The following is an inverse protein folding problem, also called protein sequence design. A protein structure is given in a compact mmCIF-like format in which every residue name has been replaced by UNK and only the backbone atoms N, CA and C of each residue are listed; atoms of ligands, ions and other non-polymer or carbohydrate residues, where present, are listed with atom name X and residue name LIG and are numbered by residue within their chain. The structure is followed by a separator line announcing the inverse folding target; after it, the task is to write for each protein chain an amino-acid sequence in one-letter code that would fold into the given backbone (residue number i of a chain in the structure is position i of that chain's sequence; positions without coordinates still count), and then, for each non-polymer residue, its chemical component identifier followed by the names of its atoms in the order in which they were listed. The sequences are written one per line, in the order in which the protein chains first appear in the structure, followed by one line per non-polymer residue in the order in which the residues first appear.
data_IF_412132828378
#
_entry.id   IF_412132828378
#
_cell.length_a   1.000
_cell.length_b   1.000
_cell.length_c   1.000
_cell.angle_alpha   90.00
_cell.angle_beta   90.00
_cell.angle_gamma   90.00
#
_symmetry.space_group_name_H-M   'P 1'
#
loop_
_entity.id
_entity.type
_entity.pdbx_description
1 polymer ?
#
# COMPACT_ATOMS: atom_id res chain seq x y z
N UNK A 1 -6.97 -25.89 25.32
CA UNK A 1 -6.88 -25.49 23.81
C UNK A 1 -5.89 -24.12 23.85
N UNK A 2 -4.89 -23.91 23.32
CA UNK A 2 -3.58 -23.12 23.21
C UNK A 2 -4.05 -22.12 21.86
N UNK A 3 -4.48 -20.71 22.00
CA UNK A 3 -4.56 -19.62 20.83
C UNK A 3 -2.62 -19.82 20.23
N UNK A 4 -3.81 -20.13 18.87
CA UNK A 4 -2.07 -19.82 17.64
C UNK A 4 -1.74 -18.72 17.07
N UNK A 5 -2.83 -18.11 16.45
CA UNK A 5 -3.03 -17.29 15.56
C UNK A 5 -3.29 -18.20 14.34
N UNK A 6 -3.72 -17.39 13.11
CA UNK A 6 -3.96 -18.01 12.04
C UNK A 6 -3.15 -18.74 11.09
N UNK A 7 -1.95 -18.05 11.17
CA UNK A 7 -0.88 -18.45 10.65
C UNK A 7 0.11 -20.15 10.86
N UNK A 8 -0.24 -20.70 11.90
CA UNK A 8 0.31 -21.82 12.74
C UNK A 8 -1.19 -22.67 12.64
N UNK A 9 -2.59 -21.87 12.29
CA UNK A 9 -3.66 -22.95 11.98
C UNK A 9 -3.68 -23.25 10.61
N UNK A 10 -3.14 -22.37 9.60
CA UNK A 10 -2.97 -22.56 8.44
C UNK A 10 -2.24 -23.74 7.77
N UNK A 11 -1.03 -23.37 8.52
CA UNK A 11 0.29 -24.85 9.09
C UNK A 11 -0.29 -25.90 9.32
N UNK A 12 -0.85 -26.12 10.50
CA UNK A 12 -1.51 -27.12 10.70
C UNK A 12 -2.82 -27.91 9.82
N UNK A 13 -3.53 -27.15 9.14
CA UNK A 13 -4.65 -27.47 8.09
C UNK A 13 -3.48 -27.77 6.55
N UNK A 14 -2.38 -27.08 6.47
CA UNK A 14 -1.53 -27.86 5.36
C UNK A 14 -0.87 -29.05 5.60
N UNK A 15 -0.26 -29.29 6.69
CA UNK A 15 0.31 -30.77 7.17
C UNK A 15 -0.58 -31.71 6.63
N UNK A 16 -1.98 -31.54 7.01
CA UNK A 16 -2.79 -32.85 6.93
C UNK A 16 -3.35 -32.82 5.74
N UNK A 17 -3.29 -31.80 4.55
CA UNK A 17 -4.25 -32.13 3.63
C UNK A 17 -3.41 -32.88 2.63
N UNK A 18 -4.20 -33.95 1.94
CA UNK A 18 -3.40 -34.62 1.08
C UNK A 18 -3.37 -34.18 -0.71
N UNK A 19 -4.71 -32.93 -0.87
CA UNK A 19 -4.85 -33.06 -1.93
C UNK A 19 -3.30 -32.36 -2.99
N UNK A 20 -3.47 -31.89 -4.45
CA UNK A 20 -2.22 -31.56 -4.99
C UNK A 20 -2.29 -29.77 -4.72
N UNK A 21 -3.77 -29.26 -4.58
CA UNK A 21 -3.66 -28.00 -4.26
C UNK A 21 -4.38 -27.46 -2.81
N UNK A 22 -3.41 -26.44 -2.26
CA UNK A 22 -4.19 -25.80 -1.10
C UNK A 22 -5.29 -24.63 -1.50
N UNK A 23 -6.67 -25.05 -0.73
CA UNK A 23 -7.07 -23.53 -1.07
C UNK A 23 -7.46 -23.06 0.35
N UNK A 24 -7.14 -21.91 0.77
CA UNK A 24 -7.41 -21.10 2.23
C UNK A 24 -8.29 -20.16 2.02
N UNK A 25 -9.36 -20.02 2.82
CA UNK A 25 -10.46 -19.30 2.77
C UNK A 25 -10.75 -18.97 3.79
N UNK A 26 -11.28 -17.61 4.28
CA UNK A 26 -11.84 -17.23 5.17
C UNK A 26 -13.18 -17.47 5.87
N UNK A 27 -13.60 -18.16 7.44
CA UNK A 27 -14.42 -18.35 7.92
C UNK A 27 -15.76 -17.87 8.14
N UNK A 28 -15.95 -16.71 7.08
CA UNK A 28 -16.78 -15.54 6.79
C UNK A 28 -16.88 -15.86 5.29
N UNK A 29 -17.23 -16.60 4.45
CA UNK A 29 -17.03 -16.63 2.68
C UNK A 29 -18.38 -17.01 2.15
N UNK A 30 -18.57 -16.48 1.23
CA UNK A 30 -19.35 -17.26 0.33
C UNK A 30 -19.00 -17.59 -0.93
N UNK A 31 -18.95 -18.78 -1.64
CA UNK A 31 -18.25 -18.76 -2.91
C UNK A 31 -19.32 -18.76 -4.00
N UNK A 32 -19.06 -18.14 -5.08
CA UNK A 32 -19.91 -18.21 -6.52
C UNK A 32 -19.96 -19.27 -7.42
N UNK A 33 -20.84 -19.87 -8.25
CA UNK A 33 -21.20 -20.87 -8.88
C UNK A 33 -19.47 -21.02 -9.80
N UNK A 34 -19.01 -22.21 -10.16
CA UNK A 34 -17.72 -22.18 -10.57
C UNK A 34 -16.68 -21.54 -10.09
N UNK A 35 -16.55 -20.96 -8.89
CA UNK A 35 -15.65 -20.35 -8.66
C UNK A 35 -14.17 -21.16 -8.09
N UNK A 36 -13.96 -22.44 -8.01
CA UNK A 36 -13.05 -23.03 -8.12
C UNK A 36 -12.15 -23.65 -9.13
N UNK A 37 -12.99 -24.09 -10.28
CA UNK A 37 -12.07 -24.60 -11.80
C UNK A 37 -11.25 -23.64 -12.28
N UNK A 38 -11.77 -22.29 -12.52
CA UNK A 38 -10.70 -21.91 -12.94
C UNK A 38 -9.42 -21.25 -12.44
N UNK A 39 -9.36 -21.24 -10.89
CA UNK A 39 -8.15 -21.07 -10.25
C UNK A 39 -7.36 -22.63 -10.14
N UNK A 40 -7.78 -24.21 -10.43
CA UNK A 40 -7.59 -25.31 -10.80
C UNK A 40 -6.97 -25.35 -11.99
N UNK A 41 -7.81 -24.84 -12.80
CA UNK A 41 -7.08 -24.49 -14.27
C UNK A 41 -5.57 -23.84 -14.44
N UNK A 42 -5.67 -22.99 -14.02
CA UNK A 42 -4.43 -21.56 -14.39
C UNK A 42 -3.57 -22.58 -12.78
N UNK A 43 -3.78 -22.73 -12.16
CA UNK A 43 -2.17 -23.87 -11.23
C UNK A 43 -1.71 -25.23 -11.97
N UNK A 44 -2.16 -25.70 -13.19
CA UNK A 44 -2.20 -26.76 -13.60
C UNK A 44 -1.51 -26.15 -14.95
N UNK A 45 -1.80 -24.89 -15.20
CA UNK A 45 -0.79 -24.14 -16.34
C UNK A 45 0.23 -23.65 -15.87
N UNK A 46 0.28 -22.61 -14.39
CA UNK A 46 1.05 -22.38 -13.92
C UNK A 46 1.57 -22.57 -12.45
N UNK A 47 2.02 -23.99 -12.35
CA UNK A 47 2.30 -24.56 -10.92
C UNK A 47 3.15 -24.05 -9.64
N UNK A 48 3.86 -22.48 -10.18
CA UNK A 48 4.24 -21.58 -9.40
C UNK A 48 3.41 -20.75 -9.05
N UNK A 49 2.36 -20.44 -9.68
CA UNK A 49 1.64 -19.35 -9.41
C UNK A 49 0.83 -19.57 -8.39
N UNK A 50 0.46 -17.90 -7.64
CA UNK A 50 -0.49 -17.92 -6.20
C UNK A 50 -1.62 -17.43 -6.53
N UNK A 51 -3.06 -17.58 -7.02
CA UNK A 51 -3.87 -17.59 -7.49
C UNK A 51 -4.96 -17.02 -6.52
N UNK A 52 -5.96 -15.75 -6.34
CA UNK A 52 -6.66 -15.00 -5.72
C UNK A 52 -7.84 -14.97 -6.42
N UNK A 53 -9.07 -15.22 -5.86
CA UNK A 53 -10.68 -14.64 -6.62
C UNK A 53 -10.45 -13.40 -6.44
N UNK A 54 -11.34 -12.85 -7.58
CA UNK A 54 -12.04 -11.49 -7.43
C UNK A 54 -12.65 -11.77 -5.76
N UNK A 55 -12.52 -10.85 -4.89
CA UNK A 55 -13.23 -10.76 -3.16
C UNK A 55 -14.33 -9.58 -3.38
N UNK A 56 -15.80 -10.76 -3.13
CA UNK A 56 -16.88 -9.55 -3.80
C UNK A 56 -17.17 -9.02 -2.64
N UNK A 57 -17.65 -8.16 -1.85
CA UNK A 57 -18.25 -7.64 -0.21
C UNK A 57 -19.83 -8.47 -0.20
N UNK A 58 -19.57 -8.74 1.10
CA UNK A 58 -20.59 -9.56 1.77
C UNK A 58 -21.05 -8.15 2.99
N UNK A 59 -21.85 -7.37 2.82
CA UNK A 59 -22.67 -6.24 3.92
C UNK A 59 -22.79 -6.64 5.25
N UNK A 60 -21.61 -6.44 6.25
CA UNK A 60 -21.48 -7.01 7.74
C UNK A 60 -23.23 -7.34 8.45
N UNK A 61 -23.49 -5.99 7.92
CA UNK A 61 -24.97 -5.84 8.80
C UNK A 61 -26.14 -6.33 8.24
N UNK A 62 -26.27 -6.32 7.15
CA UNK A 62 -27.57 -7.55 6.21
C UNK A 62 -27.47 -8.52 5.33
N UNK A 63 -26.18 -9.05 5.29
CA UNK A 63 -25.64 -9.87 4.76
C UNK A 63 -26.17 -9.90 3.32
N UNK A 64 -25.94 -8.52 2.47
CA UNK A 64 -26.44 -8.09 1.04
C UNK A 64 -24.93 -8.55 0.12
N UNK A 65 -24.62 -9.25 -0.38
CA UNK A 65 -23.77 -9.60 -1.28
C UNK A 65 -23.64 -8.74 -2.42
N UNK A 66 -22.84 -7.70 -2.70
CA UNK A 66 -22.22 -6.87 -3.70
C UNK A 66 -21.49 -7.38 -4.33
N UNK A 67 -21.62 -6.94 -5.65
CA UNK A 67 -20.58 -7.38 -6.67
C UNK A 67 -19.91 -5.74 -6.55
N UNK A 68 -18.89 -5.64 -6.69
CA UNK A 68 -18.39 -4.33 -7.69
C UNK A 68 -18.76 -5.08 -9.22
N UNK A 69 -19.00 -3.74 -10.49
CA UNK A 69 -19.30 -4.15 -11.86
C UNK A 69 -18.67 -5.27 -12.13
N UNK A 70 -19.26 -6.06 -13.13
CA UNK A 70 -18.75 -7.23 -13.77
C UNK A 70 -17.66 -7.46 -13.66
N UNK A 71 -17.12 -6.17 -14.45
CA UNK A 71 -15.75 -6.24 -15.34
C UNK A 71 -14.84 -5.51 -14.64
N UNK A 72 -15.17 -5.21 -13.01
CA UNK A 72 -14.18 -3.97 -12.07
C UNK A 72 -13.87 -4.62 -11.35
N UNK A 73 -12.69 -4.73 -11.33
CA UNK A 73 -11.77 -5.25 -9.41
C UNK A 73 -10.43 -5.23 -9.75
N UNK A 74 -10.12 -4.63 -8.42
CA UNK A 74 -9.07 -4.22 -7.73
C UNK A 74 -8.12 -5.29 -7.44
N UNK A 75 -6.70 -5.03 -8.10
CA UNK A 75 -5.52 -6.04 -7.52
C UNK A 75 -4.86 -5.59 -6.19
N UNK A 76 -4.58 -6.13 -5.67
CA UNK A 76 -3.50 -5.69 -4.15
C UNK A 76 -2.15 -4.99 -4.22
N UNK A 77 -2.22 -4.25 -3.63
CA UNK A 77 -0.93 -3.20 -3.13
C UNK A 77 -0.53 -3.32 -1.65
N UNK A 78 0.47 -2.00 -1.07
CA UNK A 78 0.46 -1.98 0.26
C UNK A 78 0.71 -0.38 0.26
N UNK A 79 0.78 -0.64 1.57
CA UNK A 79 1.28 1.06 1.74
C UNK A 79 2.87 1.11 2.74
N UNK A 80 3.68 1.96 2.77
CA UNK A 80 4.62 2.04 3.05
C UNK A 80 4.82 1.75 4.89
N UNK A 81 3.67 2.08 5.45
CA UNK A 81 3.54 1.76 6.66
C UNK A 81 3.21 0.00 6.83
N UNK A 82 2.96 -0.55 6.37
CA UNK A 82 2.72 -2.11 6.31
C UNK A 82 1.91 -2.68 6.28
N UNK A 83 0.57 -1.84 5.73
CA UNK A 83 -0.36 -2.15 5.30
C UNK A 83 -0.95 -2.79 4.18
N UNK A 84 -2.16 -3.77 3.35
CA UNK A 84 -2.51 -3.67 2.63
C UNK A 84 -3.21 -2.92 1.82
N UNK A 85 -3.44 -2.78 0.75
CA UNK A 85 -3.85 -1.63 -0.10
C UNK A 85 -5.17 -2.14 -1.12
N UNK A 86 -5.97 -1.34 -1.78
CA UNK A 86 -6.26 -1.89 -3.09
C UNK A 86 -6.31 -0.77 -4.16
N UNK A 87 -5.86 -1.27 -5.45
CA UNK A 87 -5.98 -0.58 -6.77
C UNK A 87 -6.18 -1.20 -7.58
N UNK A 88 -6.69 -0.11 -8.57
CA UNK A 88 -7.20 -0.38 -10.17
C UNK A 88 -6.30 -1.41 -10.98
N UNK A 89 -6.92 -1.49 -11.41
CA UNK A 89 -5.74 -2.77 -12.40
C UNK A 89 -4.55 -1.54 -13.62
N UNK A 90 -3.64 -1.66 -13.26
CA UNK A 90 -2.56 -0.44 -14.03
C UNK A 90 -2.40 -0.56 -15.58
N UNK A 91 -2.53 0.43 -15.92
CA UNK A 91 -2.75 1.06 -17.78
C UNK A 91 -1.18 -0.27 -18.09
N UNK A 92 -0.13 -0.84 -17.42
CA UNK A 92 0.88 -1.63 -17.54
C UNK A 92 0.35 -2.66 -17.80
N UNK A 93 -0.49 -3.31 -16.80
CA UNK A 93 -0.94 -4.62 -16.80
C UNK A 93 -2.13 -4.63 -17.42
N UNK A 94 -2.95 -3.97 -18.37
CA UNK A 94 -4.11 -3.63 -19.35
C UNK A 94 -3.28 -4.14 -20.16
N UNK A 95 -2.30 -3.41 -20.71
CA UNK A 95 -1.27 -3.49 -21.86
C UNK A 95 -0.53 -4.91 -21.77
N UNK A 96 -0.04 -5.44 -20.81
CA UNK A 96 0.57 -7.23 -20.81
C UNK A 96 -0.72 -8.01 -21.28
N UNK A 97 -1.99 -7.61 -20.57
CA UNK A 97 -3.61 -8.71 -21.03
C UNK A 97 -3.42 -8.52 -22.25
N UNK A 98 -3.50 -7.23 -22.64
CA UNK A 98 -3.89 -7.45 -24.80
C UNK A 98 -2.93 -8.32 -25.41
N UNK A 99 -1.17 -8.45 -25.61
CA UNK A 99 -0.73 -9.21 -25.53
C UNK A 99 -0.49 -10.56 -25.65
N UNK A 100 -1.01 -11.20 -24.54
CA UNK A 100 -0.98 -12.39 -23.39
C UNK A 100 -2.25 -13.13 -23.98
N UNK A 101 -3.86 -12.20 -23.94
CA UNK A 101 -5.24 -12.83 -23.79
C UNK A 101 -5.28 -12.45 -25.24
N UNK A 102 -6.37 -13.02 -25.81
CA UNK A 102 -7.17 -13.19 -27.21
C UNK A 102 -8.15 -11.96 -26.63
N UNK A 103 -8.26 -10.65 -27.64
CA UNK A 103 -9.03 -9.85 -27.45
C UNK A 103 -10.85 -10.28 -26.84
N UNK A 104 -11.00 -11.10 -27.73
CA UNK A 104 -12.53 -11.57 -26.92
C UNK A 104 -12.37 -12.18 -25.42
N UNK A 105 -11.47 -12.41 -24.69
CA UNK A 105 -11.34 -12.64 -23.41
C UNK A 105 -10.30 -11.64 -22.25
N UNK A 106 -10.34 -10.75 -22.80
CA UNK A 106 -9.46 -9.38 -22.22
C UNK A 106 -9.78 -9.07 -20.64
N UNK A 107 -11.40 -9.47 -20.52
CA UNK A 107 -12.41 -9.11 -19.10
C UNK A 107 -12.06 -10.19 -17.96
N UNK A 108 -11.42 -11.53 -18.71
CA UNK A 108 -11.32 -11.95 -17.80
C UNK A 108 -10.05 -12.71 -17.67
N UNK A 109 -8.52 -12.26 -18.30
CA UNK A 109 -7.56 -12.88 -18.79
C UNK A 109 -6.74 -12.40 -17.03
N UNK A 110 -6.19 -13.94 -16.51
CA UNK A 110 -5.29 -13.41 -15.33
C UNK A 110 -4.91 -12.18 -14.92
N UNK A 111 -4.70 -11.32 -13.98
CA UNK A 111 -4.22 -10.37 -13.68
C UNK A 111 -2.94 -10.44 -12.74
N UNK A 112 -2.18 -9.65 -13.37
CA UNK A 112 -0.74 -9.45 -12.27
C UNK A 112 -1.52 -8.73 -10.94
N UNK A 113 -1.06 -9.22 -9.56
CA UNK A 113 -1.29 -8.53 -8.86
C UNK A 113 0.13 -8.36 -7.65
N UNK A 114 0.61 -7.19 -7.38
CA UNK A 114 1.74 -6.74 -6.73
C UNK A 114 1.31 -7.75 -5.38
N UNK A 115 0.65 -7.54 -4.41
CA UNK A 115 0.35 -8.17 -3.03
C UNK A 115 -0.63 -8.83 -3.14
N UNK A 116 -1.37 -9.62 -2.20
CA UNK A 116 -2.93 -10.36 -1.96
C UNK A 116 -3.16 -9.78 -0.78
N UNK A 117 -4.40 -10.02 -0.12
CA UNK A 117 -5.16 -9.50 1.01
C UNK A 117 -5.03 -10.62 1.47
N UNK A 118 -4.26 -11.63 1.56
CA UNK A 118 -4.22 -13.24 1.96
C UNK A 118 -5.13 -14.00 2.80
N UNK A 119 -6.19 -13.65 2.84
CA UNK A 119 -7.30 -14.36 3.42
C UNK A 119 -8.08 -15.78 2.45
N UNK A 120 -8.06 -15.38 1.20
CA UNK A 120 -8.54 -16.44 -0.23
C UNK A 120 -7.48 -16.47 -0.89
N UNK A 121 -7.21 -17.55 -0.93
CA UNK A 121 -6.20 -18.23 -1.99
C UNK A 121 -5.52 -19.75 -2.44
N UNK A 122 -5.42 -20.06 -3.84
CA UNK A 122 -5.00 -21.16 -4.25
C UNK A 122 -3.49 -21.23 -4.39
N UNK A 123 -2.96 -21.96 -4.37
CA UNK A 123 -1.52 -22.63 -4.69
C UNK A 123 -1.43 -23.96 -4.80
N UNK A 124 -0.46 -24.59 -5.42
CA UNK A 124 0.28 -26.08 -6.03
C UNK A 124 0.75 -26.30 -4.29
N UNK A 125 0.17 -27.85 -3.69
CA UNK A 125 0.83 -28.14 -2.43
C UNK A 125 2.41 -28.10 -2.23
N UNK A 126 2.87 -28.52 -3.33
CA UNK A 126 4.16 -29.01 -3.46
C UNK A 126 4.75 -27.25 -3.58
N UNK A 127 4.59 -26.52 -4.18
CA UNK A 127 5.02 -25.36 -4.39
C UNK A 127 5.10 -24.41 -3.14
N UNK A 128 4.01 -24.37 -2.51
CA UNK A 128 3.74 -23.85 -0.87
C UNK A 128 4.90 -24.29 -0.19
N UNK A 129 5.07 -26.02 0.07
CA UNK A 129 6.28 -25.83 1.15
C UNK A 129 7.60 -25.73 0.07
N UNK A 130 7.72 -25.98 -0.71
CA UNK A 130 9.27 -25.82 -1.74
C UNK A 130 9.77 -23.97 -1.53
N UNK A 131 8.82 -23.41 -1.36
CA UNK A 131 9.25 -21.72 -0.82
C UNK A 131 8.84 -21.29 0.17
N UNK A 132 8.72 -22.28 1.00
CA UNK A 132 9.18 -22.24 2.69
C UNK A 132 8.09 -22.37 3.53
N UNK A 133 6.94 -21.86 3.16
CA UNK A 133 5.12 -21.87 3.57
C UNK A 133 4.91 -21.03 4.24
N UNK A 134 4.52 -20.52 5.34
CA UNK A 134 4.89 -19.23 6.19
C UNK A 134 5.89 -19.13 7.28
N UNK A 135 6.16 -18.22 7.73
CA UNK A 135 7.16 -17.92 8.98
C UNK A 135 6.40 -17.70 9.95
N UNK A 136 6.77 -19.40 10.49
CA UNK A 136 6.26 -20.06 11.68
C UNK A 136 5.98 -18.94 12.74
N UNK A 137 7.12 -18.15 13.13
CA UNK A 137 7.46 -17.14 14.20
C UNK A 137 6.66 -16.00 14.09
N UNK A 138 5.96 -16.10 13.09
CA UNK A 138 4.90 -14.83 13.11
C UNK A 138 3.66 -15.14 14.04
N UNK A 139 3.48 -14.14 14.84
CA UNK A 139 2.07 -14.59 15.76
C UNK A 139 1.08 -13.49 15.74
N UNK A 140 -0.15 -14.29 16.26
CA UNK A 140 -1.57 -13.93 15.60
C UNK A 140 -2.17 -13.34 14.22
N UNK A 141 -2.29 -12.62 14.09
CA UNK A 141 -2.92 -11.73 12.35
C UNK A 141 -1.64 -10.34 12.02
N UNK A 142 -1.54 -10.42 10.70
CA UNK A 142 -1.21 -9.52 9.80
C UNK A 142 0.45 -10.06 9.56
N UNK A 143 1.06 -8.99 8.37
CA UNK A 143 2.22 -9.30 7.35
C UNK A 143 2.38 -10.41 6.77
N UNK A 144 1.49 -11.37 7.00
CA UNK A 144 1.96 -12.70 6.23
C UNK A 144 1.07 -12.73 5.10
N UNK A 145 0.29 -12.02 4.20
CA UNK A 145 -0.26 -11.91 3.23
C UNK A 145 1.20 -10.85 2.43
N UNK A 146 1.60 -10.17 2.90
CA UNK A 146 2.81 -9.00 2.02
C UNK A 146 4.19 -9.75 2.01
N UNK A 147 4.54 -10.65 3.15
CA UNK A 147 5.46 -11.66 3.44
C UNK A 147 5.18 -12.70 2.00
N UNK A 148 4.44 -13.77 2.04
CA UNK A 148 4.07 -14.40 0.97
C UNK A 148 4.19 -13.71 -0.42
N UNK A 149 3.33 -12.31 -0.48
CA UNK A 149 3.25 -12.04 -2.21
C UNK A 149 5.00 -11.35 -2.71
N UNK A 150 5.49 -11.16 -1.34
CA UNK A 150 7.13 -10.56 -1.73
C UNK A 150 7.88 -11.53 -1.86
N UNK A 151 8.06 -12.73 -1.12
CA UNK A 151 8.55 -13.82 -1.38
C UNK A 151 7.83 -14.57 -2.70
N UNK A 152 6.84 -14.73 -3.23
CA UNK A 152 6.77 -15.25 -4.59
C UNK A 152 7.00 -14.60 -5.82
N UNK A 153 7.04 -13.46 -5.41
CA UNK A 153 7.36 -12.75 -6.85
C UNK A 153 9.06 -12.37 -7.33
N UNK A 154 9.73 -12.76 -6.07
CA UNK A 154 10.86 -12.58 -5.76
C UNK A 154 11.89 -13.91 -5.36
N UNK A 155 11.16 -14.65 -5.62
CA UNK A 155 11.63 -16.16 -5.86
C UNK A 155 11.22 -17.01 -7.25
N UNK A 156 10.34 -16.16 -7.95
CA UNK A 156 10.59 -16.92 -9.49
C UNK A 156 8.79 -16.97 -9.32
N UNK A 157 7.46 -16.97 -8.69
CA UNK A 157 6.24 -17.76 -8.86
C UNK A 157 5.53 -16.29 -9.46
N UNK A 158 4.56 -16.17 -9.76
CA UNK A 158 3.60 -15.15 -9.89
C UNK A 158 2.26 -15.06 -8.77
N UNK A 159 1.85 -14.05 -8.54
CA UNK A 159 0.59 -13.36 -8.07
C UNK A 159 -0.57 -13.11 -8.83
N UNK A 160 -2.02 -13.90 -8.75
CA UNK A 160 -2.36 -13.69 -9.78
C UNK A 160 -4.21 -13.52 -9.65
N UNK A 161 -4.62 -12.07 -9.83
CA UNK A 161 -6.06 -12.39 -9.60
C UNK A 161 -6.52 -12.96 -10.90
N UNK A 162 -7.72 -14.22 -10.80
CA UNK A 162 -8.55 -14.81 -11.80
C UNK A 162 -9.90 -14.45 -12.03
N UNK A 163 -10.53 -13.35 -12.48
CA UNK A 163 -11.80 -12.89 -12.75
C UNK A 163 -12.92 -13.39 -12.70
N UNK A 164 -12.64 -15.13 -13.30
CA UNK A 164 -13.33 -16.09 -13.73
C UNK A 164 -13.61 -16.62 -12.19
N UNK A 165 -13.48 -16.26 -11.44
CA UNK A 165 -13.42 -17.14 -9.22
C UNK A 165 -14.02 -15.68 -8.78
N UNK A 166 -14.86 -16.34 -8.06
CA UNK A 166 -15.45 -15.15 -7.29
C UNK A 166 -15.90 -15.26 -5.92
N UNK A 167 -15.48 -14.71 -5.00
CA UNK A 167 -16.16 -15.33 -3.76
C UNK A 167 -16.17 -14.02 -2.77
N UNK A 168 -17.54 -14.18 -2.03
CA UNK A 168 -17.55 -13.28 -1.27
C UNK A 168 -17.15 -13.07 0.12
N UNK A 169 -16.66 -12.04 0.55
CA UNK A 169 -16.01 -11.98 1.66
C UNK A 169 -16.85 -10.52 2.96
N UNK A 170 -16.91 -10.98 4.06
CA UNK A 170 -17.59 -10.26 5.30
C UNK A 170 -16.74 -9.60 5.79
N UNK A 171 -16.26 -8.07 4.87
CA UNK A 171 -15.68 -7.19 5.34
C UNK A 171 -16.18 -6.30 6.73
N UNK A 172 -15.13 -6.32 8.05
CA UNK A 172 -15.30 -5.49 9.10
C UNK A 172 -14.97 -4.44 8.92
N UNK A 173 -15.24 -3.57 9.75
CA UNK A 173 -14.81 -2.27 10.20
C UNK A 173 -14.00 -2.17 11.75
N UNK A 174 -13.32 -3.22 12.24
CA UNK A 174 -12.83 -3.73 13.42
C UNK A 174 -12.63 -5.12 13.79
N UNK A 175 -11.29 -5.82 13.96
CA UNK A 175 -11.07 -6.62 14.24
C UNK A 175 -12.27 -7.51 15.59
N UNK A 176 -12.90 -8.41 15.91
CA UNK A 176 -13.78 -9.47 16.10
C UNK A 176 -13.12 -10.14 17.78
N UNK A 177 -11.91 -9.58 17.59
CA UNK A 177 -11.13 -10.22 18.59
C UNK A 177 -9.86 -9.46 19.36
N UNK A 178 -9.79 -10.31 20.52
CA UNK A 178 -8.37 -9.20 21.20
C UNK A 178 -7.27 -10.05 21.05
N UNK A 179 -6.02 -8.90 20.82
CA UNK A 179 -4.58 -9.20 20.65
C UNK A 179 -4.08 -9.59 22.13
N UNK A 180 -3.69 -11.10 22.30
CA UNK A 180 -2.96 -11.41 24.02
C UNK A 180 -2.12 -10.11 24.49
N UNK A 181 -2.61 -9.97 25.16
CA UNK A 181 -1.64 -8.42 26.14
C UNK A 181 -1.56 -7.32 24.92
N UNK A 182 -2.38 -7.04 24.16
CA UNK A 182 -2.52 -5.53 23.43
C UNK A 182 -1.08 -5.62 22.54
N UNK A 183 -0.85 -7.01 22.20
CA UNK A 183 0.40 -7.01 21.43
C UNK A 183 0.31 -6.14 19.89
N UNK A 184 1.26 -5.73 19.17
CA UNK A 184 1.12 -5.05 17.80
C UNK A 184 1.90 -6.01 17.24
N UNK A 185 1.04 -7.57 16.97
CA UNK A 185 1.44 -8.14 16.26
C UNK A 185 1.51 -8.15 14.88
N UNK A 186 0.70 -7.06 14.10
CA UNK A 186 0.65 -6.62 12.64
C UNK A 186 2.28 -6.33 12.68
N UNK A 187 2.43 -5.29 13.44
CA UNK A 187 3.67 -4.65 13.01
C UNK A 187 4.84 -5.02 13.79
N UNK A 188 5.28 -6.05 14.20
CA UNK A 188 5.93 -7.35 14.78
C UNK A 188 6.50 -8.08 13.25
N UNK A 189 5.23 -8.31 12.84
CA UNK A 189 5.55 -9.10 11.91
C UNK A 189 5.24 -8.59 10.31
N UNK A 190 4.66 -7.46 10.28
CA UNK A 190 5.62 -6.38 9.16
C UNK A 190 7.15 -6.01 9.03
N UNK A 191 7.66 -6.01 10.48
CA UNK A 191 9.47 -5.92 10.41
C UNK A 191 9.65 -7.11 9.90
N UNK A 192 9.53 -8.20 10.55
CA UNK A 192 9.81 -9.46 10.31
C UNK A 192 9.71 -10.12 8.29
N UNK A 193 8.68 -9.44 7.71
CA UNK A 193 8.91 -9.35 6.57
C UNK A 193 10.04 -8.45 6.19
N UNK A 194 9.80 -6.70 6.03
CA UNK A 194 10.94 -5.96 5.48
C UNK A 194 12.21 -6.68 5.97
N UNK A 195 12.81 -6.84 7.08
CA UNK A 195 14.18 -6.89 7.11
C UNK A 195 14.53 -8.53 6.41
N UNK A 196 13.53 -9.26 5.65
CA UNK A 196 14.22 -10.43 5.36
C UNK A 196 14.09 -10.16 3.69
N UNK A 197 12.98 -9.14 3.37
CA UNK A 197 12.32 -9.42 1.42
C UNK A 197 12.50 -7.45 1.01
N UNK A 198 12.64 -6.93 1.78
CA UNK A 198 12.60 -5.58 1.54
C UNK A 198 13.95 -4.75 1.31
N UNK A 199 15.30 -5.17 1.57
CA UNK A 199 16.46 -4.48 1.32
C UNK A 199 16.69 -3.20 2.19
N UNK A 200 17.19 -2.45 1.72
CA UNK A 200 17.30 -1.24 2.10
C UNK A 200 15.99 -0.37 2.15
N UNK A 201 14.96 -0.90 1.68
CA UNK A 201 13.29 -0.10 1.40
C UNK A 201 12.43 -0.33 2.92
N UNK A 202 13.19 -1.17 4.07
CA UNK A 202 13.09 -1.23 5.02
C UNK A 202 12.92 0.29 5.73
N UNK A 203 13.75 0.86 5.53
CA UNK A 203 13.98 2.45 6.04
C UNK A 203 12.55 3.21 5.75
N UNK A 204 11.39 2.88 4.87
CA UNK A 204 10.85 3.47 4.38
C UNK A 204 9.46 3.09 5.56
N UNK A 205 9.63 1.62 5.81
CA UNK A 205 8.82 1.36 7.29
C UNK A 205 8.65 2.21 8.34
N UNK A 206 10.60 2.50 8.81
CA UNK A 206 10.41 2.71 9.36
C UNK A 206 10.47 4.83 9.89
N UNK A 207 10.34 4.93 8.87
CA UNK A 207 9.74 6.44 8.54
C UNK A 207 8.53 6.10 8.69
N UNK A 208 7.36 5.65 8.63
CA UNK A 208 5.97 5.37 8.94
C UNK A 208 5.73 5.07 10.27
N UNK A 209 6.76 3.84 10.97
CA UNK A 209 6.58 3.55 12.01
C UNK A 209 7.55 3.07 12.80
N UNK A 210 8.62 4.38 13.15
CA UNK A 210 9.60 4.71 14.06
C UNK A 210 9.58 3.71 15.62
N UNK A 211 8.29 3.43 16.11
CA UNK A 211 8.12 2.75 17.03
C UNK A 211 8.66 1.41 16.57
N UNK A 212 8.60 1.16 15.85
CA UNK A 212 9.04 -0.51 15.47
C UNK A 212 10.90 -0.96 15.17
N UNK A 213 11.46 0.18 15.02
CA UNK A 213 13.16 0.19 14.74
C UNK A 213 13.25 -0.56 16.06
N UNK A 214 13.93 -1.37 16.03
CA UNK A 214 14.86 -2.63 16.67
C UNK A 214 13.90 -3.10 18.11
N UNK A 215 12.70 -3.49 17.72
CA UNK A 215 11.80 -3.55 18.39
C UNK A 215 12.07 -4.86 19.11
N UNK A 216 12.11 -5.42 20.81
CA UNK A 216 12.78 -6.12 21.38
C UNK A 216 12.34 -7.76 21.15
N UNK A 217 11.13 -7.89 20.50
CA UNK A 217 10.71 -9.10 20.51
C UNK A 217 10.31 -9.51 18.63
N UNK A 218 11.25 -8.82 18.36
CA UNK A 218 11.00 -9.53 16.98
C UNK A 218 11.38 -10.53 16.70
N UNK A 219 12.51 -11.27 17.47
CA UNK A 219 12.62 -12.97 17.03
C UNK A 219 14.10 -12.95 15.95
N UNK A 220 14.37 -13.99 15.95
CA UNK A 220 15.60 -14.40 14.83
C UNK A 220 14.69 -14.55 13.52
N UNK A 221 15.19 -13.86 12.55
CA UNK A 221 14.91 -13.79 11.03
C UNK A 221 15.68 -14.97 10.05
N UNK A 222 16.77 -15.16 10.99
CA UNK A 222 18.28 -16.01 9.82
C UNK A 222 17.48 -16.96 9.24
N UNK A 223 16.33 -17.78 9.28
CA UNK A 223 16.16 -18.66 9.19
C UNK A 223 15.03 -18.59 7.21
N UNK A 224 14.83 -17.56 7.17
CA UNK A 224 14.12 -16.81 6.26
C UNK A 224 14.98 -16.40 5.27
N UNK A 225 16.17 -15.71 5.97
CA UNK A 225 17.26 -15.21 5.13
C UNK A 225 18.10 -16.18 4.15
N UNK A 226 18.05 -17.35 5.20
CA UNK A 226 18.50 -18.59 4.59
C UNK A 226 17.81 -18.91 3.60
N UNK A 227 16.91 -19.43 3.43
CA UNK A 227 15.62 -19.52 2.62
C UNK A 227 15.51 -18.58 1.42
N UNK A 228 15.59 -17.52 1.58
CA UNK A 228 16.03 -16.57 0.89
C UNK A 228 16.84 -16.54 -0.18
N UNK A 229 18.33 -16.56 0.02
CA UNK A 229 19.23 -17.38 -0.59
C UNK A 229 19.20 -18.43 -0.85
N UNK A 230 18.99 -19.22 -0.46
CA UNK A 230 18.67 -20.79 -1.35
C UNK A 230 18.05 -20.56 -2.24
N UNK A 231 16.85 -20.04 -2.40
CA UNK A 231 15.69 -20.01 -3.48
C UNK A 231 16.40 -18.95 -4.58
N UNK A 232 17.25 -18.27 -4.30
CA UNK A 232 18.46 -16.91 -5.52
C UNK A 232 17.37 -16.19 -5.92
N UNK A 233 16.21 -15.98 -4.75
CA UNK A 233 15.40 -14.80 -5.20
C UNK A 233 16.15 -13.41 -5.48
N UNK A 234 15.29 -12.63 -5.83
CA UNK A 234 15.50 -11.32 -6.84
C UNK A 234 15.17 -10.19 -5.43
N UNK A 235 16.64 -9.09 -5.67
CA UNK A 235 16.51 -8.14 -5.03
C UNK A 235 14.43 -7.46 -4.53
N UNK A 236 14.80 -6.45 -3.49
CA UNK A 236 13.20 -5.96 -3.40
C UNK A 236 13.31 -4.49 -4.81
N UNK A 237 14.68 -4.35 -5.08
CA UNK A 237 14.54 -3.29 -6.06
C UNK A 237 14.21 -3.96 -7.57
N UNK A 238 14.30 -5.35 -7.74
CA UNK A 238 14.09 -5.65 -8.71
C UNK A 238 12.19 -5.82 -8.83
N UNK A 239 11.83 -6.17 -7.22
CA UNK A 239 10.33 -6.32 -7.44
C UNK A 239 9.55 -4.47 -7.40
N UNK A 240 10.00 -3.86 -7.23
CA UNK A 240 9.84 -2.37 -7.34
C UNK A 240 9.93 -2.34 -8.67
N UNK A 241 10.54 -2.37 -9.68
CA UNK A 241 11.08 -2.34 -10.87
C UNK A 241 10.24 -3.19 -12.01
N UNK A 242 9.87 -4.05 -11.62
CA UNK A 242 9.14 -5.09 -12.81
C UNK A 242 8.02 -5.54 -12.24
N UNK A 243 8.14 -5.67 -10.74
CA UNK A 243 6.40 -6.06 -10.52
C UNK A 243 5.31 -4.99 -10.35
N UNK A 244 6.26 -3.84 -9.57
CA UNK A 244 4.93 -2.82 -9.01
C UNK A 244 5.76 -1.25 -8.95
N UNK A 245 6.13 -0.88 -10.21
CA UNK A 245 7.17 0.11 -10.54
C UNK A 245 5.88 1.40 -10.16
N UNK A 246 4.66 1.04 -10.71
CA UNK A 246 3.45 2.17 -10.53
C UNK A 246 3.48 2.75 -8.77
N UNK A 247 4.37 2.02 -7.39
CA UNK A 247 4.31 2.36 -6.18
C UNK A 247 5.27 3.64 -6.24
N UNK A 248 4.45 4.61 -5.99
CA UNK A 248 5.70 5.76 -5.21
C UNK A 248 6.63 5.46 -4.05
N UNK A 249 7.59 6.27 -3.97
CA UNK A 249 8.26 6.01 -2.92
C UNK A 249 8.67 7.39 -2.67
N UNK A 250 8.02 8.25 -1.41
CA UNK A 250 8.85 9.06 -0.98
C UNK A 250 9.93 9.91 -1.23
N UNK A 251 10.76 8.69 -1.01
CA UNK A 251 11.96 9.53 -0.77
C UNK A 251 13.36 9.06 -1.81
N UNK A 252 13.19 8.50 -3.03
CA UNK A 252 13.73 8.09 -4.20
C UNK A 252 12.72 9.13 -5.80
N UNK A 253 13.64 9.62 -6.60
CA UNK A 253 13.07 9.96 -7.53
C UNK A 253 12.16 11.02 -7.76
N UNK A 254 12.53 11.69 -6.66
CA UNK A 254 11.49 13.17 -6.26
C UNK A 254 12.76 14.28 -6.52
N UNK A 255 12.19 15.64 -6.51
CA UNK A 255 12.92 16.69 -6.38
C UNK A 255 13.11 17.22 -5.23
N UNK A 256 12.66 17.14 -4.30
CA UNK A 256 12.78 17.29 -2.71
C UNK A 256 11.44 16.78 -2.12
N UNK A 257 11.83 16.34 -0.68
CA UNK A 257 10.92 15.09 0.29
C UNK A 257 11.16 15.98 1.67
N UNK A 258 10.19 15.21 2.43
CA UNK A 258 10.33 15.64 4.08
C UNK A 258 9.85 16.95 4.58
N UNK A 259 9.97 17.21 5.81
CA UNK A 259 8.81 18.18 5.44
C UNK A 259 9.04 19.48 5.39
N UNK A 260 7.85 19.74 5.28
CA UNK A 260 7.30 21.24 4.13
C UNK A 260 7.25 22.66 5.36
N UNK A 261 8.59 22.84 5.52
CA UNK A 261 8.23 24.16 6.84
C UNK A 261 7.89 25.36 6.37
N UNK A 262 7.27 26.11 6.68
CA UNK A 262 7.14 27.89 6.57
C UNK A 262 8.31 28.60 6.98
N UNK A 263 9.04 29.49 6.88
CA UNK A 263 9.87 30.11 7.14
C UNK A 263 9.68 31.37 8.30
N UNK A 264 8.61 31.74 8.21
CA UNK A 264 7.80 32.54 9.60
C UNK A 264 7.61 32.20 10.68
N UNK A 265 7.24 30.90 10.97
CA UNK A 265 7.18 30.08 12.20
C UNK A 265 7.22 28.52 12.34
N UNK A 266 7.08 28.23 13.55
CA UNK A 266 8.05 26.52 13.67
C UNK A 266 6.67 25.82 13.27
N UNK A 267 5.77 25.80 12.31
CA UNK A 267 4.97 25.16 11.53
C UNK A 267 5.20 24.81 10.56
N UNK A 268 4.38 23.30 9.73
CA UNK A 268 4.89 21.96 8.45
C UNK A 268 3.57 21.59 8.01
N UNK A 269 3.66 21.73 6.83
CA UNK A 269 2.45 21.22 6.51
C UNK A 269 2.43 19.58 7.24
N UNK A 270 1.38 19.13 7.60
CA UNK A 270 0.46 18.24 8.29
C UNK A 270 -0.77 17.62 7.54
N UNK A 271 -0.80 16.16 7.48
CA UNK A 271 -2.17 15.55 7.17
C UNK A 271 -3.33 15.86 8.39
N UNK A 272 -2.96 16.23 9.10
CA UNK A 272 -3.85 16.33 10.51
C UNK A 272 -4.50 14.80 10.74
N UNK A 273 -4.04 13.86 11.02
CA UNK A 273 -4.46 12.35 10.43
C UNK A 273 -6.20 12.33 9.98
N UNK A 274 -5.74 12.91 8.85
CA UNK A 274 -7.08 13.35 7.76
C UNK A 274 -6.97 11.58 7.16
N UNK A 275 -8.59 11.48 7.30
CA UNK A 275 -8.32 9.77 6.35
C UNK A 275 -8.14 10.38 4.78
N UNK A 276 -7.02 9.41 4.26
CA UNK A 276 -7.07 9.75 2.72
C UNK A 276 -8.24 9.01 2.31
N UNK A 277 -9.10 8.11 2.30
CA UNK A 277 -10.10 8.02 1.20
C UNK A 277 -10.62 8.48 0.45
N UNK A 278 -10.64 9.91 1.22
CA UNK A 278 -11.56 10.80 0.80
C UNK A 278 -10.83 11.74 0.51
N UNK A 279 -11.28 13.31 -0.60
CA UNK A 279 -10.51 14.45 -0.49
C UNK A 279 -10.71 15.24 0.88
N UNK A 280 -9.15 15.59 1.34
CA UNK A 280 -9.46 16.77 2.84
C UNK A 280 -8.35 17.92 2.56
N UNK A 281 -8.90 19.04 3.27
CA UNK A 281 -8.41 20.13 3.51
C UNK A 281 -6.71 19.97 4.21
N UNK A 282 -5.38 20.18 3.37
CA UNK A 282 -4.44 20.17 3.77
C UNK A 282 -4.31 21.00 4.77
N UNK A 283 -3.66 20.56 6.08
CA UNK A 283 -3.19 21.25 7.06
C UNK A 283 -2.20 21.73 7.47
N UNK A 284 -1.52 22.67 9.05
CA UNK A 284 -0.46 22.48 9.39
C UNK A 284 -0.41 22.42 10.67
N UNK A 285 1.12 22.43 10.87
CA UNK A 285 1.36 21.66 12.59
C UNK A 285 2.70 22.19 13.11
N UNK A 286 2.73 21.94 14.45
CA UNK A 286 3.74 22.10 14.72
C UNK A 286 4.80 21.14 14.00
N UNK A 287 6.17 21.42 13.69
CA UNK A 287 7.05 20.87 13.10
C UNK A 287 7.57 19.75 13.76
N UNK A 288 7.45 18.55 13.79
CA UNK A 288 7.99 17.47 15.11
C UNK A 288 9.35 17.47 14.35
N UNK A 289 10.26 17.29 15.60
CA UNK A 289 11.76 16.97 15.55
C UNK A 289 12.13 15.85 16.39
N UNK A 290 12.97 15.47 16.17
CA UNK A 290 14.38 15.93 15.32
C UNK A 290 13.99 14.39 14.41
N UNK A 291 12.87 13.87 14.13
CA UNK A 291 12.33 13.16 12.95
C UNK A 291 11.29 13.67 12.07
N UNK A 292 11.58 13.06 11.09
CA UNK A 292 10.10 13.28 10.28
C UNK A 292 9.20 12.75 10.35
N UNK A 293 8.47 13.02 10.67
CA UNK A 293 6.87 12.53 11.34
C UNK A 293 5.93 12.20 10.03
N UNK A 294 5.72 10.72 9.56
CA UNK A 294 4.67 10.19 7.96
C UNK A 294 3.77 11.26 7.80
N UNK A 295 2.99 12.07 8.84
CA UNK A 295 2.16 12.69 9.42
C UNK A 295 2.57 14.29 8.32
N UNK A 296 4.18 14.44 8.74
CA UNK A 296 4.45 15.83 7.60
C UNK A 296 5.27 15.26 6.78
N UNK A 297 5.29 14.08 6.22
CA UNK A 297 6.02 13.43 4.98
C UNK A 297 5.94 14.21 3.71
N UNK A 298 5.91 14.63 3.08
CA UNK A 298 5.79 15.40 1.42
C UNK A 298 6.87 15.01 0.76
N UNK A 299 6.78 15.41 -0.38
CA UNK A 299 7.23 15.00 -1.75
C UNK A 299 7.00 16.04 -2.83
N UNK A 300 7.93 16.61 -3.49
CA UNK A 300 7.85 17.39 -4.96
C UNK A 300 8.14 16.63 -5.93
N UNK A 301 7.23 15.68 -6.64
CA UNK A 301 8.39 14.77 -7.78
C UNK A 301 8.63 16.03 -9.04
N UNK A 302 9.01 15.20 -9.76
CA UNK A 302 10.18 15.59 -11.09
C UNK A 302 9.34 16.58 -11.76
N UNK A 303 7.99 15.86 -11.82
CA UNK A 303 6.77 16.62 -12.69
C UNK A 303 6.11 17.61 -12.16
N UNK A 304 6.79 18.13 -10.98
CA UNK A 304 6.24 19.41 -9.84
C UNK A 304 4.79 19.10 -9.03
N UNK A 305 4.37 17.56 -8.56
CA UNK A 305 3.23 17.24 -8.46
C UNK A 305 3.72 17.49 -6.71
N UNK A 306 2.95 18.28 -5.46
CA UNK A 306 3.12 17.99 -4.30
C UNK A 306 2.54 17.41 -3.74
N UNK A 307 2.79 15.95 -2.83
CA UNK A 307 2.30 14.59 -2.39
C UNK A 307 3.02 14.24 -1.25
N UNK A 308 2.18 13.40 -0.51
CA UNK A 308 2.47 12.10 0.17
C UNK A 308 2.34 11.17 -0.44
N UNK A 309 2.22 9.61 0.12
CA UNK A 309 1.94 8.98 -0.31
C UNK A 309 0.96 8.51 -1.16
N UNK A 310 -0.29 8.58 -0.33
CA UNK A 310 -1.43 8.19 -1.20
C UNK A 310 -2.47 9.43 -1.84
N UNK A 311 -1.34 11.15 -2.16
CA UNK A 311 -2.60 11.83 -2.04
C UNK A 311 -2.03 12.76 -2.73
N UNK A 312 -2.38 13.39 -3.65
CA UNK A 312 -1.55 15.09 -4.43
C UNK A 312 -2.09 15.83 -3.78
N UNK A 313 -1.39 17.14 -3.87
CA UNK A 313 -2.34 18.42 -3.43
C UNK A 313 -2.96 18.99 -4.44
N UNK A 314 -4.14 19.79 -4.63
CA UNK A 314 -4.65 20.67 -5.47
C UNK A 314 -5.02 21.92 -4.72
N UNK A 315 -5.74 22.74 -5.46
CA UNK A 315 -5.99 23.86 -4.67
C UNK A 315 -7.82 24.28 -5.74
N UNK A 316 -8.44 23.82 -4.53
CA UNK A 316 -10.09 24.26 -4.60
C UNK A 316 -10.49 25.53 -5.50
N UNK A 317 -11.38 24.39 -6.11
CA UNK A 317 -12.09 25.82 -6.81
C UNK A 317 -13.13 26.34 -6.34
N UNK A 318 -12.87 27.89 -6.12
CA UNK A 318 -13.70 28.32 -5.04
C UNK A 318 -13.45 29.65 -5.84
N UNK A 319 -14.81 31.01 -5.37
CA UNK A 319 -14.77 32.02 -5.84
C UNK A 319 -14.11 32.95 -4.70
N UNK A 320 -14.25 32.62 -3.66
CA UNK A 320 -13.12 33.18 -2.74
C UNK A 320 -11.77 33.60 -3.29
N UNK A 321 -11.41 34.48 -2.67
CA UNK A 321 -9.74 35.07 -2.65
C UNK A 321 -9.08 34.16 -2.19
N UNK A 322 -9.68 33.80 -0.76
CA UNK A 322 -8.51 32.68 -0.40
C UNK A 322 -9.19 31.16 -0.59
N UNK A 323 -8.26 30.54 -1.37
CA UNK A 323 -8.89 28.88 -1.80
C UNK A 323 -7.66 28.14 -0.77
N UNK A 324 -8.46 27.03 -0.28
CA UNK A 324 -8.01 25.79 0.29
C UNK A 324 -6.75 24.73 -0.60
N UNK A 325 -5.78 24.36 -0.35
CA UNK A 325 -5.39 23.04 -0.21
C UNK A 325 -5.82 21.69 -0.28
N UNK A 326 -6.61 21.14 -1.26
CA UNK A 326 -7.06 19.97 -0.95
C UNK A 326 -6.05 18.64 -1.51
N UNK A 327 -6.05 17.40 -0.78
CA UNK A 327 -5.58 16.32 -0.54
C UNK A 327 -6.63 15.41 -1.43
N UNK A 328 -6.16 15.05 -2.60
CA UNK A 328 -7.18 14.13 -3.28
C UNK A 328 -6.04 12.91 -3.51
N UNK A 329 -7.44 11.86 -3.76
CA UNK A 329 -6.36 10.41 -3.81
C UNK A 329 -5.45 10.62 -5.48
N UNK A 330 -4.64 9.75 -5.24
CA UNK A 330 -3.05 9.97 -6.13
C UNK A 330 -2.43 8.86 -6.52
N UNK A 331 -2.98 8.24 -7.66
CA UNK A 331 -2.72 6.81 -8.15
C UNK A 331 -1.53 7.25 -9.17
N UNK A 332 -1.49 8.00 -9.95
CA UNK A 332 -0.23 8.12 -11.00
C UNK A 332 0.21 9.19 -11.33
N UNK A 333 1.54 9.96 -11.06
CA UNK A 333 1.68 11.16 -11.42
C UNK A 333 1.82 11.71 -12.93
N UNK A 334 1.38 10.55 -13.64
CA UNK A 334 1.36 11.10 -15.16
C UNK A 334 0.06 11.91 -15.42
N UNK A 335 -0.75 11.56 -14.91
CA UNK A 335 -2.41 11.87 -15.52
C UNK A 335 -2.67 13.36 -14.34
N UNK A 336 -1.87 13.83 -13.95
CA UNK A 336 -1.96 14.99 -12.93
C UNK A 336 -1.21 16.17 -13.17
N UNK A 337 -2.74 17.28 -13.37
CA UNK A 337 -2.10 18.69 -14.34
C UNK A 337 -1.73 19.54 -13.36
N UNK A 338 -2.45 19.06 -11.71
CA UNK A 338 -1.81 20.13 -11.04
C UNK A 338 -0.75 20.24 -10.03
N UNK A 339 0.09 21.67 -10.24
CA UNK A 339 1.60 21.68 -10.44
C UNK A 339 1.88 22.27 -9.17
N UNK A 340 3.21 22.49 -8.90
CA UNK A 340 3.58 23.44 -7.75
C UNK A 340 5.15 23.36 -8.08
N UNK A 341 5.66 24.35 -7.88
CA UNK A 341 7.25 24.74 -8.42
C UNK A 341 7.21 26.07 -7.46
N UNK A 342 8.94 25.83 -7.15
CA UNK A 342 9.06 26.98 -5.88
C UNK A 342 10.05 28.01 -7.40
N UNK A 343 9.59 29.34 -6.59
CA UNK A 343 10.01 30.38 -7.09
C UNK A 343 11.27 30.67 -6.80
N UNK A 344 12.28 31.82 -7.45
CA UNK A 344 13.57 32.02 -6.95
C UNK A 344 13.42 32.78 -5.94
N UNK A 345 12.67 33.15 -5.01
CA UNK A 345 11.75 33.82 -3.56
C UNK A 345 11.79 32.62 -2.64
N UNK A 346 12.20 31.20 -2.95
CA UNK A 346 11.53 29.95 -1.97
C UNK A 346 10.15 30.26 -1.78
N UNK A 347 9.27 30.64 -2.16
CA UNK A 347 7.73 30.76 -2.59
C UNK A 347 7.42 29.11 -3.16
N UNK A 348 6.32 28.72 -2.94
CA UNK A 348 5.56 27.20 -3.20
C UNK A 348 4.89 27.58 -4.15
N UNK A 349 4.18 28.04 -5.75
CA UNK A 349 3.44 28.25 -6.33
C UNK A 349 2.79 27.44 -6.94
N UNK A 350 1.73 26.92 -7.15
CA UNK A 350 0.19 26.57 -7.70
C UNK A 350 0.27 27.12 -9.28
N UNK A 351 0.78 26.55 -10.39
CA UNK A 351 0.78 26.68 -11.74
C UNK A 351 -0.34 27.08 -12.45
N UNK A 352 -1.06 26.70 -12.06
CA UNK A 352 -2.92 26.39 -12.50
C UNK A 352 -3.77 28.16 -12.43
N UNK A 353 -3.36 27.98 -11.03
CA UNK A 353 -4.08 29.15 -9.99
C UNK A 353 -3.36 31.05 -10.21
N UNK A 354 -1.88 30.36 -10.01
CA UNK A 354 -0.72 31.80 -9.81
C UNK A 354 -0.68 31.77 -8.61
N UNK A 355 -1.31 31.29 -7.53
CA UNK A 355 -1.43 31.62 -6.05
C UNK A 355 0.10 31.01 -5.78
N UNK A 356 0.34 31.49 -4.38
CA UNK A 356 1.42 31.51 -3.52
C UNK A 356 0.47 30.28 -2.49
N UNK A 357 1.30 29.35 -2.21
CA UNK A 357 1.46 28.75 -0.75
C UNK A 357 1.57 29.92 0.72
N UNK A 358 -0.09 29.98 1.34
CA UNK A 358 0.47 30.95 2.39
C UNK A 358 -0.11 30.67 4.26
N UNK A 359 1.47 30.86 4.86
CA UNK A 359 0.56 30.57 6.51
C UNK A 359 0.38 31.76 7.05
N UNK A 360 0.02 32.86 6.93
CA UNK A 360 -0.44 33.82 7.40
C UNK A 360 -1.61 33.57 7.79
N UNK A 361 -1.66 34.44 9.16
CA UNK A 361 -3.13 34.38 10.53
C UNK A 361 -3.20 32.75 10.56
N UNK A 362 -2.36 31.35 10.30
CA UNK A 362 -2.71 30.52 10.63
C UNK A 362 -1.99 29.72 12.11
N UNK A 363 -2.69 29.01 12.49
CA UNK A 363 -2.19 27.89 13.74
C UNK A 363 -2.38 27.01 13.96
N UNK A 364 -1.94 26.17 14.79
CA UNK A 364 -1.45 24.92 14.84
C UNK A 364 -3.39 24.11 14.54
N UNK A 365 -3.07 23.01 13.28
CA UNK A 365 -4.73 22.61 13.30
C UNK A 365 -5.08 23.23 12.16
N UNK A 366 -4.77 24.47 11.77
CA UNK A 366 -5.30 25.23 10.84
C UNK A 366 -5.34 24.36 9.33
N UNK A 367 -6.11 24.94 8.20
CA UNK A 367 -6.03 24.70 7.17
C UNK A 367 -5.04 25.61 6.19
N UNK A 368 -4.34 24.97 5.25
CA UNK A 368 -3.41 25.87 4.26
C UNK A 368 -3.93 26.39 2.88
N UNK A 369 -3.90 27.45 3.01
CA UNK A 369 -4.79 28.36 1.71
C UNK A 369 -3.66 28.70 0.67
N UNK A 370 -3.69 29.76 -0.69
CA UNK A 370 -2.92 29.73 -1.28
C UNK A 370 -3.43 31.76 -1.47
N UNK A 371 -2.68 32.32 -2.01
CA UNK A 371 -2.80 33.80 -1.85
C UNK A 371 -1.96 34.81 -2.80
N UNK A 372 -2.05 35.44 -3.18
CA UNK A 372 -1.45 35.94 -4.13
C UNK A 372 0.21 36.00 -3.91
N UNK A 373 0.60 35.92 -4.92
CA UNK A 373 2.20 35.84 -4.32
C UNK A 373 3.44 37.23 -4.36
N UNK A 374 3.75 37.15 -2.66
CA UNK A 374 4.32 38.57 -2.33
C UNK A 374 5.91 38.33 -2.03
N UNK A 375 7.22 38.35 -2.84
CA UNK A 375 8.15 37.71 -2.51
C UNK A 375 8.76 38.00 -1.13
N UNK A 376 8.19 39.48 -0.72
CA UNK A 376 8.76 39.88 0.46
C UNK A 376 8.21 39.33 1.88
N UNK A 377 7.28 38.39 1.65
CA UNK A 377 6.40 37.88 3.22
C UNK A 377 7.32 36.59 3.47
N UNK A 378 7.37 36.30 4.71
CA UNK A 378 8.03 35.34 5.10
C UNK A 378 6.54 34.00 5.00
N UNK A 379 5.83 34.54 5.61
CA UNK A 379 4.91 33.24 5.48
C UNK A 379 4.00 32.86 3.78
N UNK A 380 4.93 33.04 2.94
CA UNK A 380 4.70 32.17 1.62
C UNK A 380 6.33 31.38 1.31
N UNK A 381 7.25 31.84 2.16
CA UNK A 381 8.39 31.01 1.96
C UNK A 381 8.43 29.58 2.92
N UNK A 382 8.83 28.92 2.12
CA UNK A 382 8.83 27.51 2.38
C UNK A 382 9.92 26.39 1.70
N UNK A 383 10.23 25.54 2.91
CA UNK A 383 11.47 24.85 2.48
C UNK A 383 11.27 23.57 3.36
N UNK A 384 11.88 22.65 2.37
CA UNK A 384 11.96 20.85 2.75
C UNK A 384 12.95 20.72 3.42
N UNK A 385 12.78 19.97 4.79
CA UNK A 385 13.58 19.94 5.65
C UNK A 385 13.79 18.17 6.04
N UNK A 386 15.12 17.53 5.81
CA UNK A 386 15.21 16.12 6.12
C UNK A 386 15.56 15.38 7.59
N UNK A 387 15.76 16.81 8.87
CA UNK A 387 16.41 16.41 9.11
C UNK A 387 15.76 17.51 10.38
#
# INVERSE_FOLDING_TARGET
MKRVGLIRARLAGARLAKADVLVFLDAHCECMVQWLEPLLERIKESPTSVLVPIIDVIEAKNFYYSTNDYNDFQIGGFTWDGHFDWHDVTKRERERQKRECPEKNLEICPTYSPTMAGGLFAISRDYFWDIGSYDEQMDGWGGENLEMSFRVWQCGGTLETIPCSRIGHIFRDFHPYSFPNDRDTHGINTVRMAIVWMDDYVELLYLNRPDLKDHPELGDVTHRKVLREKLHCKSFDWYMKNVYPEKFIPTRNVRAFGRLASQADNLCLDTLQQNADKPWNLGIYTCFKPEVSASQLFSLTKRNVLRNERSCATVQASKSESKFVVMIPCIDDEDIDDTWEFTEHRQLRHKQSGLCLDSSDLSTKSYVHVATCHPGIKTQKWEFQHE
#
